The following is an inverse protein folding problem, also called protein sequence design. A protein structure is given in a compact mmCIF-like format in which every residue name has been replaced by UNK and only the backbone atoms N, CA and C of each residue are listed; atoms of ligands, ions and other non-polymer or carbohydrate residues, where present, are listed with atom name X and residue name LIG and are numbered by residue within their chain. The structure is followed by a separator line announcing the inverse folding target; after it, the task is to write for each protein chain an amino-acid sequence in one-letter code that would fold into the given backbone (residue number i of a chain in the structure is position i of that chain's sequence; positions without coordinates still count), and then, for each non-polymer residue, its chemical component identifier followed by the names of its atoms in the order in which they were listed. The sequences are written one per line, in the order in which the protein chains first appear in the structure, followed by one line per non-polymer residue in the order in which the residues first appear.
data_IF_716876508746
#
_entry.id   IF_716876508746
#
_cell.length_a   1.000
_cell.length_b   1.000
_cell.length_c   1.000
_cell.angle_alpha   90.00
_cell.angle_beta   90.00
_cell.angle_gamma   90.00
#
_symmetry.space_group_name_H-M   'P 1'
#
loop_
_entity.id
_entity.type
_entity.pdbx_description
1 polymer ?
#
# COMPACT_ATOMS: atom_id res chain seq x y z
N UNK A 1 -31.71 -0.48 5.41
CA UNK A 1 -30.66 -0.72 4.47
C UNK A 1 -29.79 -1.65 4.65
N UNK A 2 -29.69 -2.79 4.65
CA UNK A 2 -28.76 -3.68 4.68
C UNK A 2 -27.49 -4.30 3.38
N UNK A 3 -26.35 -4.47 4.10
CA UNK A 3 -25.25 -4.13 2.50
C UNK A 3 -25.37 -5.90 2.21
N UNK A 4 -25.77 -5.63 0.97
CA UNK A 4 -25.87 -6.78 -0.18
C UNK A 4 -24.73 -7.44 0.25
N UNK A 5 -24.67 -9.12 0.43
CA UNK A 5 -23.77 -9.89 0.67
C UNK A 5 -22.56 -10.47 -0.19
N UNK A 6 -22.57 -9.39 -1.80
CA UNK A 6 -21.52 -9.53 -2.78
C UNK A 6 -20.67 -8.28 -2.08
N UNK A 7 -21.19 -7.37 -0.98
CA UNK A 7 -19.42 -6.58 -0.51
C UNK A 7 -19.34 -6.70 0.36
N UNK A 8 -19.49 -8.12 1.26
CA UNK A 8 -18.75 -8.55 2.13
C UNK A 8 -17.25 -8.77 1.86
N UNK A 9 -16.01 -8.04 2.68
CA UNK A 9 -15.08 -8.47 2.35
C UNK A 9 -14.64 -9.94 2.46
N UNK A 10 -14.16 -10.69 1.40
CA UNK A 10 -13.55 -12.06 1.82
C UNK A 10 -11.88 -12.05 2.05
N UNK A 11 -11.92 -12.17 3.03
CA UNK A 11 -10.43 -12.60 3.85
C UNK A 11 -9.44 -13.93 3.38
N UNK A 12 -10.13 -14.25 2.26
CA UNK A 12 -9.76 -15.57 1.83
C UNK A 12 -8.99 -15.53 0.81
N UNK A 13 -9.17 -14.01 0.26
CA UNK A 13 -8.59 -13.70 -1.28
C UNK A 13 -7.69 -12.12 -0.59
N UNK A 14 -6.87 -12.32 0.39
CA UNK A 14 -6.59 -11.08 0.72
C UNK A 14 -5.37 -11.03 -0.29
N UNK A 15 -5.65 -10.19 -1.29
CA UNK A 15 -4.41 -9.96 -2.24
C UNK A 15 -3.53 -9.26 -2.24
N UNK A 16 -2.19 -9.58 -2.25
CA UNK A 16 -0.96 -8.35 -2.09
C UNK A 16 -1.22 -7.40 -2.72
N UNK A 17 -1.35 -5.85 -1.90
CA UNK A 17 -1.09 -4.67 -2.94
C UNK A 17 0.11 -4.88 -3.79
N UNK A 18 -0.32 -3.58 -4.69
CA UNK A 18 0.77 -3.37 -5.82
C UNK A 18 1.27 -2.16 -5.02
N UNK A 19 0.84 -1.74 -4.58
CA UNK A 19 1.41 0.30 -4.17
C UNK A 19 2.21 0.05 -2.56
N UNK A 20 2.74 0.77 -2.54
CA UNK A 20 2.60 1.04 -1.04
C UNK A 20 1.81 2.17 -0.12
N UNK A 21 1.29 1.95 1.30
CA UNK A 21 0.48 3.51 2.03
C UNK A 21 1.36 4.43 1.76
N UNK A 22 0.66 5.91 1.69
CA UNK A 22 1.08 7.14 1.44
C UNK A 22 2.03 7.48 2.63
N UNK A 23 2.35 6.68 4.17
CA UNK A 23 3.60 7.27 5.01
C UNK A 23 4.49 6.22 4.62
N UNK A 24 4.66 4.88 4.27
CA UNK A 24 5.68 3.91 3.81
C UNK A 24 6.25 4.60 2.63
N UNK A 25 5.68 5.61 1.62
CA UNK A 25 5.68 5.82 0.21
C UNK A 25 7.00 6.69 0.57
N UNK A 26 6.55 7.83 0.94
CA UNK A 26 7.51 9.18 1.85
C UNK A 26 8.27 8.29 2.50
N UNK A 27 8.57 7.36 3.56
CA UNK A 27 9.85 7.08 3.71
C UNK A 27 10.69 6.14 3.05
N UNK A 28 9.91 5.58 2.12
CA UNK A 28 10.62 5.26 0.58
C UNK A 28 11.81 6.10 -0.02
N UNK A 29 10.98 7.17 0.09
CA UNK A 29 11.12 8.05 -1.30
C UNK A 29 12.07 9.30 -0.34
N UNK A 30 12.06 9.52 0.74
CA UNK A 30 12.77 10.21 1.42
C UNK A 30 14.26 9.72 1.75
N UNK A 31 14.63 8.33 1.83
CA UNK A 31 15.67 7.20 1.89
C UNK A 31 16.34 7.05 0.41
N UNK A 32 15.43 7.15 -1.13
CA UNK A 32 15.84 7.37 -2.27
C UNK A 32 16.04 9.32 -2.65
N UNK A 33 16.01 10.20 -1.50
CA UNK A 33 16.35 11.75 -1.82
C UNK A 33 15.34 12.36 -2.60
N UNK A 34 14.59 11.51 -2.92
CA UNK A 34 13.26 11.82 -3.70
C UNK A 34 12.03 12.70 -2.93
N UNK A 35 11.95 12.91 -2.07
CA UNK A 35 11.10 13.41 -1.09
C UNK A 35 11.91 14.32 0.13
N UNK A 36 11.35 15.24 0.37
CA UNK A 36 11.98 16.20 1.49
C UNK A 36 11.11 16.77 2.50
N UNK A 37 11.12 16.73 3.49
CA UNK A 37 10.17 17.62 4.81
C UNK A 37 9.55 18.82 4.17
N UNK A 38 8.45 19.05 3.91
CA UNK A 38 8.09 20.16 3.75
C UNK A 38 7.57 19.99 2.15
N UNK A 39 7.72 19.20 1.90
CA UNK A 39 7.45 18.74 -0.22
C UNK A 39 5.95 18.15 0.19
N UNK A 40 5.30 18.65 -1.12
CA UNK A 40 3.90 17.93 -1.34
C UNK A 40 3.75 16.32 -1.02
N UNK A 41 2.78 15.83 0.26
CA UNK A 41 2.56 14.55 0.20
C UNK A 41 0.81 14.35 -0.24
N UNK A 42 0.72 14.61 -1.63
CA UNK A 42 0.04 14.48 -2.31
C UNK A 42 0.37 14.39 -3.45
N UNK A 43 -0.20 13.39 -4.77
CA UNK A 43 0.91 13.60 -6.03
C UNK A 43 2.06 12.62 -6.23
N UNK A 44 2.79 11.73 -5.02
CA UNK A 44 3.84 11.35 -4.77
C UNK A 44 3.73 10.33 -6.20
N UNK A 45 4.78 9.73 -6.16
CA UNK A 45 5.31 8.73 -7.55
C UNK A 45 5.00 7.64 -7.47
N UNK A 46 4.14 6.35 -7.92
CA UNK A 46 4.37 5.24 -7.69
C UNK A 46 5.23 4.07 -7.20
N UNK A 47 4.79 3.93 -5.79
CA UNK A 47 6.29 3.60 -4.97
C UNK A 47 5.52 1.82 -4.54
N UNK A 48 6.38 0.63 -5.55
CA UNK A 48 5.73 -0.14 -5.47
C UNK A 48 6.16 -1.00 -4.35
N UNK A 49 5.42 -2.74 -4.22
CA UNK A 49 5.56 -3.49 -3.32
C UNK A 49 6.93 -4.23 -3.51
N UNK A 50 8.48 -4.18 -3.04
CA UNK A 50 9.67 -4.93 -3.78
C UNK A 50 9.38 -6.19 -2.37
N UNK A 51 8.88 -7.36 -3.43
CA UNK A 51 8.74 -8.70 -2.38
C UNK A 51 7.65 -9.13 -2.16
N UNK A 52 7.01 -10.47 -3.30
CA UNK A 52 5.44 -11.21 -2.64
C UNK A 52 5.82 -11.08 -1.51
N UNK A 53 5.37 -10.85 -0.36
CA UNK A 53 5.20 -11.36 1.20
C UNK A 53 4.63 -12.90 0.64
N UNK A 54 5.60 -13.59 1.10
CA UNK A 54 4.78 -15.48 0.79
C UNK A 54 4.36 -15.49 2.30
N UNK A 55 3.01 -15.64 1.96
CA UNK A 55 2.01 -16.25 3.33
C UNK A 55 3.07 -16.91 4.00
N UNK A 56 3.17 -16.72 5.09
CA UNK A 56 3.90 -17.82 6.38
C UNK A 56 2.90 -18.77 6.74
N UNK A 57 3.65 -19.79 5.87
CA UNK A 57 2.50 -21.64 5.87
C UNK A 57 2.34 -21.01 7.61
N UNK A 58 1.23 -21.36 7.85
CA UNK A 58 0.63 -21.95 9.82
C UNK A 58 0.70 -23.25 9.69
#
# INVERSE_FOLDING_TARGET
MSRHASLKVNTLATKNRSVLKRQERIAQLTVERRWKDGDDVTGLPKTKVHGKVKAKKA
#
